data_IF_683431368301
#
_entry.id   IF_683431368301
#
_cell.length_a   1.000
_cell.length_b   1.000
_cell.length_c   1.000
_cell.angle_alpha   90.00
_cell.angle_beta   90.00
_cell.angle_gamma   90.00
#
_symmetry.space_group_name_H-M   'P 1'
#
loop_
_entity.id
_entity.type
_entity.pdbx_description
1 polymer ?
#
# COMPACT_ATOMS: atom_id res chain seq x y z
N UNK A 1 -20.73 -16.81 -6.05
CA UNK A 1 -19.67 -17.36 -7.48
C UNK A 1 -18.22 -16.90 -7.10
N UNK A 2 -17.10 -17.93 -7.22
CA UNK A 2 -16.45 -17.32 -7.17
C UNK A 2 -15.35 -16.84 -8.01
N UNK A 3 -14.64 -15.48 -7.76
CA UNK A 3 -14.04 -14.48 -8.16
C UNK A 3 -13.01 -14.93 -9.09
N UNK A 4 -12.70 -14.40 -10.17
CA UNK A 4 -11.27 -14.73 -11.16
C UNK A 4 -10.68 -13.23 -11.16
N UNK A 5 -9.59 -13.93 -10.12
CA UNK A 5 -8.14 -12.40 -10.51
C UNK A 5 -7.14 -12.95 -11.69
N UNK A 6 -6.93 -11.97 -12.35
CA UNK A 6 -5.69 -12.43 -13.53
C UNK A 6 -4.39 -11.58 -12.93
N UNK A 7 -3.57 -12.28 -12.41
CA UNK A 7 -2.11 -11.76 -12.26
C UNK A 7 -1.09 -11.83 -13.42
N UNK A 8 -0.89 -9.99 -13.99
CA UNK A 8 -0.18 -10.30 -14.85
C UNK A 8 1.44 -10.83 -14.85
N UNK A 9 2.22 -10.88 -15.57
CA UNK A 9 3.75 -11.69 -15.97
C UNK A 9 4.33 -10.29 -15.23
N UNK A 10 3.78 -9.17 -15.76
CA UNK A 10 4.92 -7.91 -15.42
C UNK A 10 3.94 -6.85 -14.45
N UNK A 11 4.35 -5.94 -13.85
CA UNK A 11 3.75 -4.74 -13.08
C UNK A 11 4.67 -3.78 -13.25
N UNK A 12 4.22 -2.63 -12.74
CA UNK A 12 5.13 -1.67 -12.65
C UNK A 12 5.36 -1.05 -11.32
N UNK A 13 6.11 -0.03 -10.96
CA UNK A 13 6.14 0.49 -9.53
C UNK A 13 6.80 1.68 -9.76
N UNK A 14 6.43 2.79 -9.05
CA UNK A 14 7.12 4.13 -10.28
C UNK A 14 6.65 5.09 -8.91
N UNK A 15 7.71 5.74 -8.21
CA UNK A 15 8.08 6.81 -7.45
C UNK A 15 8.61 7.82 -8.20
N UNK A 16 8.82 9.47 -7.46
CA UNK A 16 8.84 10.23 -8.11
C UNK A 16 9.57 11.36 -6.73
N UNK A 17 10.46 12.17 -7.42
CA UNK A 17 11.39 13.12 -6.26
C UNK A 17 10.74 14.37 -7.06
N UNK A 18 10.59 14.93 -5.90
CA UNK A 18 10.41 16.83 -6.28
C UNK A 18 11.11 17.59 -5.83
N UNK A 19 12.30 18.29 -6.33
CA UNK A 19 13.59 18.80 -5.76
C UNK A 19 14.00 19.76 -6.71
N UNK A 20 14.53 20.17 -6.43
CA UNK A 20 15.11 21.93 -7.13
C UNK A 20 16.46 21.39 -7.91
N UNK A 21 16.87 20.23 -7.80
CA UNK A 21 17.88 19.98 -8.78
C UNK A 21 18.23 18.10 -8.65
N UNK A 22 18.96 18.29 -9.55
CA UNK A 22 18.93 16.87 -10.41
C UNK A 22 20.14 16.20 -9.52
N UNK A 23 20.14 14.89 -8.95
CA UNK A 23 21.73 14.22 -8.52
C UNK A 23 22.36 14.10 -9.60
N UNK A 24 23.61 14.18 -8.83
CA UNK A 24 24.63 13.69 -9.59
C UNK A 24 24.92 12.38 -9.84
N UNK A 25 25.91 11.19 -9.66
CA UNK A 25 26.23 9.94 -10.36
C UNK A 25 25.14 9.62 -9.66
N UNK A 26 23.40 9.04 -9.47
CA UNK A 26 22.87 8.04 -9.64
C UNK A 26 23.42 6.80 -9.17
N UNK A 27 24.44 5.95 -10.05
CA UNK A 27 24.89 4.78 -9.42
C UNK A 27 25.76 4.64 -8.40
N UNK A 28 26.52 5.99 -8.07
CA UNK A 28 27.37 5.80 -6.84
C UNK A 28 26.58 6.58 -5.61
N UNK A 29 25.14 7.48 -5.62
CA UNK A 29 24.29 7.21 -4.80
C UNK A 29 23.75 5.95 -4.49
N UNK A 30 23.15 5.16 -5.02
CA UNK A 30 22.21 4.03 -4.87
C UNK A 30 23.46 3.21 -4.38
N UNK A 31 24.92 2.98 -5.10
CA UNK A 31 25.53 1.69 -4.45
C UNK A 31 25.98 2.38 -3.02
N UNK A 32 26.32 3.59 -2.58
CA UNK A 32 26.31 4.16 -1.45
C UNK A 32 25.15 3.76 0.03
N UNK A 33 23.77 4.10 -0.68
CA UNK A 33 22.66 4.05 0.23
C UNK A 33 21.90 2.84 0.51
N UNK A 34 22.20 2.11 -0.41
CA UNK A 34 21.47 0.33 -0.04
C UNK A 34 22.87 -0.39 0.37
N UNK A 35 22.16 -1.82 1.24
CA UNK A 35 23.00 -2.65 1.67
C UNK A 35 23.52 -3.46 0.32
N UNK A 36 24.76 -4.02 0.40
CA UNK A 36 24.29 -5.62 -0.30
C UNK A 36 23.64 -6.57 0.17
N UNK A 37 23.11 -7.69 -0.47
CA UNK A 37 23.31 -7.66 -2.10
C UNK A 37 21.96 -6.98 -3.08
N UNK A 38 21.81 -5.70 -2.61
CA UNK A 38 20.51 -5.00 -2.89
C UNK A 38 21.14 -3.45 -3.66
N UNK A 39 22.35 -2.87 -3.43
CA UNK A 39 23.38 -2.41 -4.39
C UNK A 39 23.39 -2.81 -5.62
N UNK A 40 24.29 -4.05 -5.47
CA UNK A 40 24.45 -4.69 -6.43
C UNK A 40 23.00 -4.77 -7.23
N UNK A 41 21.71 -5.55 -7.01
CA UNK A 41 21.09 -5.75 -7.63
C UNK A 41 19.86 -4.58 -8.45
N UNK A 42 20.46 -3.39 -7.54
CA UNK A 42 19.83 -2.27 -8.32
C UNK A 42 21.13 -1.94 -9.37
N UNK A 43 22.25 -1.81 -9.38
CA UNK A 43 23.08 -1.52 -10.08
C UNK A 43 23.22 -1.83 -11.45
N UNK A 44 22.54 -3.63 -11.11
CA UNK A 44 22.53 -4.31 -12.48
C UNK A 44 21.04 -4.34 -13.03
N UNK A 45 20.55 -3.23 -12.78
CA UNK A 45 18.81 -3.36 -13.39
C UNK A 45 19.03 -1.28 -13.47
N UNK A 46 20.04 -0.85 -13.20
CA UNK A 46 19.96 1.01 -13.62
C UNK A 46 19.80 0.77 -15.06
N UNK A 47 19.10 1.73 -15.56
CA UNK A 47 19.32 2.03 -16.89
C UNK A 47 18.66 1.17 -17.70
N UNK A 48 18.08 0.31 -17.38
CA UNK A 48 17.22 -1.21 -17.87
C UNK A 48 16.05 -0.49 -17.49
N UNK A 49 14.50 -1.63 -18.38
CA UNK A 49 13.64 -1.12 -17.73
C UNK A 49 13.12 -1.95 -16.28
N UNK A 50 14.34 -2.39 -15.59
CA UNK A 50 14.42 -2.79 -14.29
C UNK A 50 14.05 -2.12 -13.40
N UNK A 51 15.02 -0.68 -13.88
CA UNK A 51 15.12 0.53 -12.66
C UNK A 51 15.46 1.99 -13.88
N UNK A 52 14.40 2.55 -14.04
CA UNK A 52 15.11 3.63 -15.33
C UNK A 52 14.45 4.73 -14.35
N UNK A 53 15.83 6.11 -14.34
CA UNK A 53 15.63 7.38 -13.91
C UNK A 53 15.09 8.23 -14.88
N UNK A 54 14.31 9.11 -14.94
CA UNK A 54 14.02 10.08 -15.22
C UNK A 54 14.01 11.77 -15.03
N UNK A 55 14.21 13.27 -15.32
CA UNK A 55 14.13 13.86 -15.06
C UNK A 55 13.91 14.88 -16.02
N UNK A 56 13.01 15.42 -15.58
CA UNK A 56 11.96 16.67 -16.14
C UNK A 56 11.75 18.01 -15.51
N UNK A 57 11.79 18.98 -15.84
CA UNK A 57 10.94 20.28 -15.10
C UNK A 57 9.75 20.23 -14.27
N UNK A 58 9.38 20.70 -13.67
CA UNK A 58 8.34 20.20 -12.85
C UNK A 58 6.66 21.10 -13.53
N UNK A 59 6.69 21.66 -15.02
CA UNK A 59 6.16 22.65 -15.37
C UNK A 59 5.74 21.49 -16.42
N UNK A 60 6.59 20.30 -16.92
CA UNK A 60 6.42 20.10 -18.08
C UNK A 60 6.60 18.31 -17.56
N UNK A 61 6.36 17.93 -16.67
CA UNK A 61 6.65 16.57 -16.02
C UNK A 61 5.01 15.58 -15.82
N UNK A 62 5.39 14.73 -16.56
CA UNK A 62 4.12 14.14 -16.66
C UNK A 62 3.35 13.38 -15.61
N UNK A 63 3.91 13.60 -14.42
CA UNK A 63 3.62 13.00 -13.34
C UNK A 63 2.86 14.42 -12.37
N UNK A 64 1.50 14.16 -11.52
CA UNK A 64 1.01 15.19 -10.37
C UNK A 64 0.48 14.73 -9.75
N UNK A 65 1.66 15.62 -8.70
CA UNK A 65 2.08 15.33 -7.33
C UNK A 65 1.38 15.93 -6.12
N UNK A 66 0.18 16.95 -6.44
CA UNK A 66 -0.69 17.53 -5.90
C UNK A 66 -1.62 16.97 -5.39
N UNK A 67 -1.74 15.52 -5.61
CA UNK A 67 -2.62 14.55 -4.96
C UNK A 67 -2.05 13.92 -3.66
N UNK A 68 -0.37 13.75 -4.08
CA UNK A 68 0.31 12.74 -2.68
C UNK A 68 -0.28 13.46 -1.33
N UNK A 69 -0.45 12.60 -0.58
CA UNK A 69 -1.09 12.79 0.63
C UNK A 69 0.49 12.77 1.93
N UNK A 70 0.78 13.66 2.76
CA UNK A 70 1.64 13.55 3.45
C UNK A 70 1.08 13.93 5.22
N UNK A 71 2.19 13.65 5.65
CA UNK A 71 2.25 14.29 7.38
C UNK A 71 2.26 15.79 7.47
N UNK A 72 3.45 16.03 6.98
CA UNK A 72 3.62 17.63 6.79
C UNK A 72 3.51 18.50 5.39
N UNK A 73 2.71 19.66 5.82
CA UNK A 73 2.19 20.35 5.13
C UNK A 73 3.54 21.41 4.30
N UNK A 74 4.60 21.56 5.14
CA UNK A 74 6.08 21.44 4.17
C UNK A 74 6.30 20.94 2.93
N UNK A 75 6.17 19.69 2.98
CA UNK A 75 6.19 18.95 1.73
C UNK A 75 4.90 18.95 0.74
N UNK A 76 4.12 19.27 0.98
CA UNK A 76 3.32 19.89 0.16
C UNK A 76 3.48 20.70 -0.21
N UNK A 77 3.91 21.72 -0.09
CA UNK A 77 4.12 23.07 -0.61
C UNK A 77 6.01 23.41 -1.05
N UNK A 78 6.96 22.01 -0.56
CA UNK A 78 7.99 21.56 -1.39
C UNK A 78 7.90 21.23 -2.60
N UNK A 79 6.70 20.20 -2.80
CA UNK A 79 6.31 19.43 -3.93
C UNK A 79 5.89 21.19 -5.13
N UNK A 80 5.68 21.71 -4.55
CA UNK A 80 4.62 22.90 -5.45
C UNK A 80 5.59 24.17 -5.41
N UNK A 81 6.87 24.22 -4.76
CA UNK A 81 7.73 25.00 -5.31
C UNK A 81 9.02 24.57 -5.86
N UNK A 82 8.99 23.05 -6.21
CA UNK A 82 10.05 21.94 -7.14
C UNK A 82 10.26 22.60 -8.11
N UNK A 83 11.66 22.95 -8.71
CA UNK A 83 11.70 23.46 -10.22
C UNK A 83 11.52 22.04 -10.88
N UNK A 84 12.12 20.44 -10.87
CA UNK A 84 12.04 19.42 -11.12
C UNK A 84 11.03 18.46 -10.87
N UNK A 85 10.92 17.10 -11.18
CA UNK A 85 10.69 15.81 -11.27
C UNK A 85 11.44 14.84 -11.74
N UNK A 86 12.02 14.34 -10.83
CA UNK A 86 13.06 12.66 -11.14
C UNK A 86 11.94 11.63 -10.73
N UNK A 87 11.51 10.98 -11.97
CA UNK A 87 10.79 9.62 -12.06
C UNK A 87 11.87 8.58 -11.90
N UNK A 88 11.67 7.86 -10.73
CA UNK A 88 12.03 6.52 -10.36
C UNK A 88 11.02 5.62 -10.81
N UNK A 89 11.12 4.36 -12.07
CA UNK A 89 10.05 3.61 -12.54
C UNK A 89 11.00 2.25 -12.52
N UNK A 90 10.02 1.20 -12.97
CA UNK A 90 10.65 -0.02 -12.72
C UNK A 90 9.78 -0.91 -13.46
N UNK A 91 9.65 -1.89 -14.27
CA UNK A 91 8.99 -2.64 -14.62
C UNK A 91 9.33 -4.05 -13.81
N UNK A 92 8.19 -4.24 -12.79
CA UNK A 92 8.57 -5.49 -11.71
C UNK A 92 8.12 -6.82 -12.59
N UNK A 93 8.68 -7.93 -12.38
CA UNK A 93 8.51 -9.47 -12.78
C UNK A 93 7.77 -10.09 -11.43
N UNK A 94 7.28 -10.93 -11.87
CA UNK A 94 6.76 -11.67 -10.90
C UNK A 94 6.99 -12.40 -9.79
N UNK A 95 8.45 -13.02 -10.50
CA UNK A 95 9.53 -13.61 -9.90
C UNK A 95 10.45 -12.93 -9.17
N UNK A 96 10.50 -11.71 -9.01
CA UNK A 96 11.00 -10.80 -8.23
C UNK A 96 9.94 -10.17 -6.89
N UNK A 97 8.75 -10.41 -7.32
CA UNK A 97 8.42 -9.91 -5.76
C UNK A 97 8.25 -10.32 -4.04
N UNK A 98 8.26 -9.87 -3.23
CA UNK A 98 8.14 -8.34 -3.10
C UNK A 98 9.40 -7.25 -3.30
N UNK A 99 11.12 -8.21 -3.77
CA UNK A 99 11.82 -7.73 -3.89
C UNK A 99 12.66 -6.59 -4.38
N UNK A 100 11.40 -6.66 -6.06
CA UNK A 100 12.17 -5.31 -7.04
C UNK A 100 11.11 -4.29 -6.30
N UNK A 101 9.97 -4.19 -5.84
CA UNK A 101 9.19 -2.77 -5.70
C UNK A 101 10.30 -2.36 -4.60
N UNK A 102 11.34 -2.87 -3.46
CA UNK A 102 11.65 -2.66 -2.32
C UNK A 102 13.11 -1.34 -2.92
N UNK A 103 13.76 -2.22 -3.88
CA UNK A 103 14.92 -1.62 -4.68
C UNK A 103 14.51 -0.85 -4.72
N UNK A 104 13.45 -0.28 -5.82
CA UNK A 104 12.87 0.97 -6.33
C UNK A 104 12.51 1.80 -5.36
N UNK A 105 11.48 1.88 -4.58
CA UNK A 105 11.71 2.61 -3.41
C UNK A 105 12.86 2.79 -2.82
N UNK A 106 13.98 2.11 -2.52
CA UNK A 106 14.85 2.48 -1.89
C UNK A 106 15.57 3.58 -2.68
N UNK A 107 15.98 3.24 -3.86
CA UNK A 107 16.35 4.05 -4.78
C UNK A 107 16.40 5.65 -5.38
N UNK A 108 14.59 5.95 -4.99
CA UNK A 108 13.87 6.84 -4.77
C UNK A 108 14.14 7.71 -4.05
N UNK A 109 14.19 7.13 -2.09
CA UNK A 109 14.46 7.53 -1.59
C UNK A 109 16.34 7.72 -0.89
N UNK A 110 17.05 6.97 -1.57
CA UNK A 110 18.21 7.68 -1.94
C UNK A 110 18.57 8.89 -2.90
N UNK A 111 18.02 9.48 -3.59
CA UNK A 111 18.18 10.29 -4.65
C UNK A 111 17.84 10.94 -3.94
N UNK A 112 16.13 10.87 -3.02
CA UNK A 112 15.49 12.24 -2.22
C UNK A 112 16.38 13.04 -1.29
N UNK A 113 17.09 11.56 -0.78
CA UNK A 113 17.99 12.07 0.30
C UNK A 113 19.13 12.85 -0.37
N UNK A 114 20.01 12.74 -1.61
CA UNK A 114 20.71 13.07 -2.19
C UNK A 114 20.71 14.47 -2.66
N UNK A 115 19.43 14.89 -3.09
CA UNK A 115 18.94 16.07 -3.39
C UNK A 115 18.35 17.13 -2.45
N UNK A 116 17.97 16.33 -1.40
CA UNK A 116 17.27 16.95 -0.45
C UNK A 116 15.77 17.19 -0.80
N UNK A 117 15.21 16.21 -1.69
CA UNK A 117 14.15 16.83 -2.11
C UNK A 117 13.04 15.69 -1.73
N UNK A 118 11.35 16.07 -1.60
CA UNK A 118 10.26 14.98 -1.35
C UNK A 118 10.01 13.59 -2.71
N UNK A 119 9.89 12.68 -1.87
CA UNK A 119 9.90 11.32 -2.21
C UNK A 119 8.48 10.94 -2.22
N UNK A 120 7.94 10.76 -2.96
CA UNK A 120 6.30 10.58 -3.70
C UNK A 120 6.11 9.28 -4.19
N UNK A 121 5.30 8.27 -3.36
CA UNK A 121 4.65 6.96 -4.44
C UNK A 121 3.05 7.05 -5.20
N UNK A 122 3.42 7.05 -7.22
CA UNK A 122 2.59 7.13 -7.42
C UNK A 122 1.25 6.01 -7.54
N UNK A 123 1.56 4.86 -6.65
CA UNK A 123 1.10 3.77 -7.26
C UNK A 123 -0.08 4.09 -5.73
N UNK A 124 0.31 5.18 -4.83
CA UNK A 124 -0.95 5.02 -3.37
C UNK A 124 -1.13 6.38 -3.28
N UNK A 125 -0.29 7.34 -3.99
CA UNK A 125 -0.70 8.94 -3.67
C UNK A 125 0.28 9.03 -2.60
N UNK A 126 0.88 8.83 -2.05
CA UNK A 126 1.30 9.30 -0.70
C UNK A 126 3.09 9.55 -0.63
N UNK A 127 3.32 10.99 -0.08
CA UNK A 127 4.69 10.99 0.29
C UNK A 127 5.27 10.04 1.39
N UNK A 128 6.80 9.40 0.58
CA UNK A 128 7.40 8.82 1.54
C UNK A 128 7.67 9.53 2.76
N UNK A 129 7.99 8.68 3.75
CA UNK A 129 8.86 9.37 4.93
C UNK A 129 10.37 9.03 4.49
N UNK A 130 10.84 10.53 4.59
CA UNK A 130 12.33 10.18 5.04
C UNK A 130 13.23 9.20 5.28
N UNK A 131 12.39 8.68 6.38
CA UNK A 131 13.42 7.17 6.88
C UNK A 131 13.76 6.04 5.90
N UNK A 132 14.62 5.46 5.15
CA UNK A 132 14.78 4.81 4.71
C UNK A 132 14.02 3.25 5.26
N UNK A 133 13.83 2.65 4.58
CA UNK A 133 13.14 1.09 4.25
C UNK A 133 13.86 0.19 5.32
N UNK A 134 13.07 -0.27 6.10
CA UNK A 134 14.61 -1.24 7.54
C UNK A 134 14.77 -1.83 6.79
N UNK A 135 15.07 -3.16 7.26
CA UNK A 135 15.24 -4.70 6.78
C UNK A 135 14.47 -5.03 5.62
N UNK A 136 15.37 -4.84 4.31
CA UNK A 136 14.72 -5.27 3.12
C UNK A 136 14.59 -7.18 2.79
N UNK A 137 15.14 -7.62 4.22
CA UNK A 137 14.31 -9.02 4.50
C UNK A 137 13.31 -9.34 4.85
N UNK A 138 12.18 -8.03 5.31
CA UNK A 138 10.82 -8.29 6.01
C UNK A 138 10.17 -7.14 5.29
N UNK A 139 9.18 -8.26 4.23
CA UNK A 139 8.30 -7.21 3.46
C UNK A 139 7.07 -7.02 4.23
N UNK A 140 6.58 -5.58 4.81
CA UNK A 140 5.01 -5.53 5.59
C UNK A 140 4.49 -4.91 4.58
N UNK A 141 3.30 -5.40 4.47
CA UNK A 141 2.30 -4.44 3.32
C UNK A 141 1.88 -3.13 4.49
N UNK A 142 1.66 -2.96 5.67
CA UNK A 142 1.62 -1.69 6.12
C UNK A 142 2.87 -0.74 6.11
N UNK A 143 3.76 -0.86 5.68
CA UNK A 143 4.95 0.14 5.52
C UNK A 143 4.78 1.01 4.66
N UNK A 144 3.86 1.61 4.33
CA UNK A 144 3.36 2.24 3.23
C UNK A 144 3.10 1.68 1.78
N UNK A 145 2.71 0.50 1.69
CA UNK A 145 2.94 -0.33 0.67
C UNK A 145 1.40 -0.35 0.16
N UNK A 146 0.31 0.01 0.93
CA UNK A 146 -0.99 0.03 1.12
C UNK A 146 -1.38 1.26 1.27
N UNK A 147 -2.12 2.11 0.18
CA UNK A 147 -2.75 3.49 0.25
C UNK A 147 -4.34 3.06 0.83
N UNK A 148 -4.46 3.40 1.46
CA UNK A 148 -6.06 3.11 2.33
C UNK A 148 -6.44 3.79 3.87
N UNK A 149 -6.46 5.17 3.51
CA UNK A 149 -6.59 6.06 4.61
C UNK A 149 -8.16 6.84 4.71
N UNK A 150 -8.92 7.04 5.77
CA UNK A 150 -10.18 7.06 5.98
C UNK A 150 -9.99 8.76 5.09
N UNK A 151 -11.51 8.96 4.85
CA UNK A 151 -11.39 10.38 3.92
C UNK A 151 -11.27 11.38 5.45
N UNK A 152 -10.79 12.50 4.72
CA UNK A 152 -10.56 13.55 5.94
C UNK A 152 -11.61 14.12 6.44
N UNK A 153 -12.01 13.10 7.71
CA UNK A 153 -13.60 13.07 7.65
C UNK A 153 -14.29 13.99 8.99
N UNK A 154 -13.57 14.71 9.11
CA UNK A 154 -13.83 15.78 10.62
C UNK A 154 -13.24 17.53 9.47
N UNK A 155 -12.91 18.07 8.52
CA UNK A 155 -12.74 18.79 8.44
C UNK A 155 -12.97 19.86 7.09
N UNK A 156 -13.76 18.48 6.25
CA UNK A 156 -14.08 18.64 4.60
C UNK A 156 -15.01 18.61 4.00
N UNK A 157 -16.31 19.01 4.81
CA UNK A 157 -17.53 18.96 4.73
C UNK A 157 -18.42 17.94 3.52
N UNK A 158 -17.71 16.55 3.56
CA UNK A 158 -18.65 15.46 2.85
C UNK A 158 -19.19 14.28 3.46
N UNK A 159 -19.48 14.18 4.82
CA UNK A 159 -20.59 14.61 5.50
C UNK A 159 -21.14 15.21 5.84
N UNK A 160 -22.49 15.49 5.14
CA UNK A 160 -23.55 16.19 5.38
C UNK A 160 -24.74 15.93 6.17
N UNK A 161 -24.39 14.67 6.71
CA UNK A 161 -25.48 14.22 7.64
C UNK A 161 -25.13 14.70 8.53
N UNK A 162 -26.00 15.16 9.88
CA UNK A 162 -25.93 15.16 11.19
C UNK A 162 -25.33 14.12 11.78
N UNK A 163 -24.50 14.76 12.77
CA UNK A 163 -23.16 13.46 13.56
C UNK A 163 -24.01 12.18 14.15
N UNK A 164 -25.22 11.56 13.50
CA UNK A 164 -26.57 10.65 14.39
C UNK A 164 -26.00 9.04 13.97
N UNK A 165 -26.40 8.19 13.67
CA UNK A 165 -26.12 6.85 13.43
C UNK A 165 -26.61 6.75 12.27
N UNK A 166 -26.98 7.45 11.40
CA UNK A 166 -27.29 7.54 10.09
C UNK A 166 -26.56 7.99 9.11
N UNK A 167 -25.27 8.21 9.74
CA UNK A 167 -23.95 8.63 8.40
C UNK A 167 -23.68 7.52 7.91
N UNK A 168 -24.22 7.24 6.93
CA UNK A 168 -23.23 5.79 5.62
C UNK A 168 -22.74 6.60 4.77
N UNK A 169 -21.70 7.25 4.57
CA UNK A 169 -20.90 8.18 4.05
C UNK A 169 -19.67 7.61 3.50
N UNK A 170 -18.63 6.70 4.11
CA UNK A 170 -17.59 6.57 4.35
C UNK A 170 -17.74 5.26 2.88
N UNK A 171 -16.60 5.56 2.20
CA UNK A 171 -15.94 5.19 0.88
C UNK A 171 -14.50 4.79 0.58
N UNK A 172 -14.15 3.65 1.83
CA UNK A 172 -12.62 3.10 1.73
C UNK A 172 -11.95 2.48 0.15
N UNK A 173 -11.01 3.23 -0.24
CA UNK A 173 -10.60 2.33 -1.68
C UNK A 173 -9.41 2.41 -1.00
N UNK A 174 -8.77 1.11 -2.04
CA UNK A 174 -6.70 0.85 -1.79
C UNK A 174 -6.70 1.16 -2.53
N UNK A 175 -4.82 1.60 -2.60
CA UNK A 175 -4.36 2.10 -3.96
C UNK A 175 -3.03 1.33 -3.56
N UNK A 176 -2.02 1.05 -4.71
CA UNK A 176 -0.89 0.26 -4.21
C UNK A 176 -0.91 -1.56 -4.34
N UNK A 177 -1.81 -2.21 -4.48
CA UNK A 177 -1.95 -3.33 -4.93
C UNK A 177 -1.76 -3.51 -6.11
N UNK A 178 -1.92 -3.15 -7.64
CA UNK A 178 -1.96 -3.29 -8.58
C UNK A 178 -0.17 -3.66 -8.74
N UNK A 179 0.59 -2.88 -8.05
CA UNK A 179 1.81 -3.05 -8.53
C UNK A 179 2.33 -4.65 -8.32
N UNK A 180 1.65 -5.47 -7.06
CA UNK A 180 1.41 -6.80 -6.64
C UNK A 180 1.03 -7.60 -7.47
N UNK A 181 0.19 -6.47 -8.60
CA UNK A 181 -0.43 -8.01 -9.59
C UNK A 181 -2.03 -8.30 -9.01
N UNK A 182 -2.34 -7.70 -7.96
CA UNK A 182 -3.40 -8.06 -7.25
C UNK A 182 -4.71 -6.53 -7.44
N UNK A 183 -6.16 -7.61 -7.89
CA UNK A 183 -6.51 -6.11 -7.88
C UNK A 183 -6.60 -4.93 -6.88
N UNK A 184 -7.51 -3.57 -6.69
CA UNK A 184 -7.63 -2.78 -5.62
C UNK A 184 -8.54 -3.25 -5.04
N UNK A 185 -9.60 -2.80 -3.72
CA UNK A 185 -10.14 -3.17 -3.18
C UNK A 185 -11.27 -1.90 -2.20
N UNK A 186 -12.08 -2.23 -2.27
CA UNK A 186 -13.13 -1.05 -2.18
C UNK A 186 -14.15 -1.34 -1.45
N UNK A 187 -14.23 -0.79 0.09
CA UNK A 187 -15.93 -1.15 0.44
C UNK A 187 -16.46 0.46 1.12
N UNK A 188 -18.13 0.31 0.53
CA UNK A 188 -18.57 1.39 0.41
C UNK A 188 -19.82 1.14 1.09
N UNK A 189 -20.75 2.98 1.30
CA UNK A 189 -21.86 2.98 2.19
C UNK A 189 -21.47 2.13 3.42
N UNK A 190 -20.32 2.46 4.09
CA UNK A 190 -20.10 2.40 5.00
C UNK A 190 -20.47 3.38 6.65
N UNK A 191 -20.88 2.87 7.78
CA UNK A 191 -21.74 3.96 8.80
C UNK A 191 -20.39 4.61 9.34
N UNK A 192 -20.08 5.87 9.31
CA UNK A 192 -19.12 7.16 10.15
C UNK A 192 -18.38 6.12 11.46
N UNK A 193 -19.28 5.56 12.69
CA UNK A 193 -18.97 5.22 13.59
C UNK A 193 -17.58 3.68 13.33
N UNK A 194 -18.49 3.02 12.01
CA UNK A 194 -17.58 1.69 11.50
C UNK A 194 -16.29 1.85 10.41
N UNK A 195 -15.86 3.25 10.27
CA UNK A 195 -14.76 3.36 9.16
C UNK A 195 -13.23 2.93 9.83
N UNK A 196 -13.33 2.85 11.17
CA UNK A 196 -11.95 1.82 11.49
C UNK A 196 -12.05 0.55 11.18
N UNK A 197 -13.53 0.31 11.97
CA UNK A 197 -13.27 -1.38 11.59
C UNK A 197 -13.56 -1.76 9.77
N UNK A 198 -14.12 -0.93 9.18
CA UNK A 198 -14.08 -1.19 7.41
C UNK A 198 -12.49 -1.47 7.10
N UNK A 199 -12.06 0.22 7.40
CA UNK A 199 -10.55 -0.06 6.92
C UNK A 199 -10.03 -1.46 7.33
N UNK A 200 -9.62 -1.81 8.50
CA UNK A 200 -9.17 -3.00 8.86
C UNK A 200 -9.40 -4.52 8.18
N UNK A 201 -10.91 -4.28 8.14
CA UNK A 201 -11.36 -5.34 7.14
C UNK A 201 -10.47 -4.99 5.46
N UNK A 202 -10.24 -3.98 5.03
CA UNK A 202 -9.80 -3.90 3.42
C UNK A 202 -8.12 -4.37 3.74
N UNK A 203 -7.75 -3.52 4.97
CA UNK A 203 -6.30 -3.74 5.10
C UNK A 203 -5.96 -5.37 5.39
N UNK A 204 -7.09 -5.96 5.81
CA UNK A 204 -7.02 -7.73 6.22
C UNK A 204 -7.12 -8.79 4.84
N UNK A 205 -8.25 -8.19 3.96
CA UNK A 205 -8.61 -8.49 2.89
C UNK A 205 -7.01 -8.64 2.06
N UNK A 206 -6.67 -7.05 1.64
CA UNK A 206 -5.74 -6.65 0.95
C UNK A 206 -4.37 -7.89 1.40
N UNK A 207 -3.92 -8.09 3.18
CA UNK A 207 -3.15 -8.98 2.98
C UNK A 207 -3.42 -10.82 2.75
N UNK A 208 -4.67 -11.58 2.82
CA UNK A 208 -4.75 -12.25 2.82
C UNK A 208 -4.79 -12.49 0.86
N UNK A 209 -5.10 -11.68 0.55
CA UNK A 209 -5.33 -11.74 -1.08
C UNK A 209 -3.34 -11.46 -1.91
N UNK A 210 -2.71 -11.09 -1.04
CA UNK A 210 -1.17 -10.45 -1.56
C UNK A 210 -0.45 -11.83 -1.94
N UNK A 211 -0.39 -13.33 -1.07
CA UNK A 211 0.34 -14.39 -1.98
C UNK A 211 0.05 -14.64 -3.34
N UNK A 212 -1.41 -13.96 -4.05
CA UNK A 212 -1.27 -14.23 -5.52
C UNK A 212 -0.62 -14.16 -6.30
N UNK A 213 -0.16 -12.21 -6.07
CA UNK A 213 0.47 -11.46 -6.94
C UNK A 213 1.80 -12.27 -6.91
N UNK A 214 2.07 -13.40 -6.55
CA UNK A 214 3.47 -14.07 -6.33
C UNK A 214 3.31 -15.05 -7.75
N UNK A 215 2.30 -15.02 -8.48
CA UNK A 215 2.31 -16.16 -9.43
C UNK A 215 1.22 -16.05 -10.45
N UNK A 216 1.58 -15.71 -11.83
CA UNK A 216 1.00 -14.90 -13.25
C UNK A 216 -0.13 -15.70 -13.44
N UNK A 217 -0.66 -15.23 -14.02
CA UNK A 217 -1.91 -15.91 -14.42
C UNK A 217 -3.44 -16.33 -13.56
N UNK A 218 -4.20 -16.45 -14.43
CA UNK A 218 -5.69 -16.83 -13.75
C UNK A 218 -5.72 -17.78 -12.39
N UNK A 219 -6.24 -17.03 -11.46
CA UNK A 219 -6.12 -17.16 -10.16
C UNK A 219 -8.13 -17.38 -9.92
N UNK A 220 -8.65 -18.49 -9.61
CA UNK A 220 -9.87 -19.11 -9.08
C UNK A 220 -9.99 -18.70 -7.69
N UNK A 221 -10.39 -17.42 -6.53
CA UNK A 221 -10.82 -17.37 -5.26
C UNK A 221 -12.40 -17.68 -4.79
N UNK A 222 -12.59 -18.41 -3.64
CA UNK A 222 -13.76 -18.35 -2.91
C UNK A 222 -14.33 -17.22 -2.91
N UNK A 223 -15.80 -16.77 -3.52
CA UNK A 223 -16.31 -15.63 -2.95
C UNK A 223 -16.21 -14.93 -1.81
N UNK A 224 -15.82 -16.02 -0.60
CA UNK A 224 -16.51 -15.71 0.65
C UNK A 224 -14.70 -15.61 1.28
N UNK A 225 -14.14 -15.55 1.15
CA UNK A 225 -12.82 -15.78 1.59
C UNK A 225 -12.65 -15.49 3.13
N UNK A 226 -12.34 -16.30 4.26
CA UNK A 226 -12.22 -16.35 5.56
C UNK A 226 -10.62 -15.38 5.66
N UNK A 227 -10.67 -14.68 6.68
CA UNK A 227 -10.10 -13.48 6.69
C UNK A 227 -9.51 -14.18 8.74
N UNK A 228 -8.17 -13.98 8.73
CA UNK A 228 -7.85 -14.35 10.34
C UNK A 228 -6.40 -13.88 11.00
N UNK A 229 -6.89 -13.48 11.95
CA UNK A 229 -5.63 -13.17 13.03
C UNK A 229 -4.52 -12.97 12.54
N UNK A 230 -4.10 -13.76 12.18
CA UNK A 230 -2.90 -13.99 11.36
C UNK A 230 -3.12 -12.81 10.07
N UNK A 231 -3.62 -13.13 9.03
CA UNK A 231 -3.56 -12.19 8.22
C UNK A 231 -3.81 -10.93 8.68
N UNK A 232 -4.30 -10.32 9.70
CA UNK A 232 -4.01 -8.91 10.23
C UNK A 232 -2.89 -8.36 10.94
N UNK A 233 -2.39 -9.57 11.53
CA UNK A 233 -1.18 -9.55 11.87
C UNK A 233 0.16 -9.44 11.11
N UNK A 234 -0.03 -10.43 10.14
CA UNK A 234 1.00 -9.69 8.60
C UNK A 234 1.58 -8.80 8.16
N UNK A 235 -0.26 -7.94 7.59
CA UNK A 235 -0.19 -6.45 7.67
C UNK A 235 0.48 -6.01 7.93
N UNK A 236 0.54 -6.20 9.22
CA UNK A 236 1.41 -5.16 10.35
C UNK A 236 2.62 -5.80 10.38
N UNK A 237 3.18 -6.61 9.82
CA UNK A 237 4.54 -7.56 10.22
C UNK A 237 4.76 -8.03 11.66
N UNK A 238 3.45 -8.28 12.69
CA UNK A 238 3.11 -9.04 13.08
C UNK A 238 3.41 -10.47 13.32
N UNK A 239 4.03 -11.30 13.71
CA UNK A 239 4.42 -12.83 13.91
C UNK A 239 2.43 -13.80 14.92
N UNK A 240 2.42 -12.69 15.62
CA UNK A 240 1.34 -13.36 16.49
C UNK A 240 -0.04 -12.91 15.89
N UNK A 241 -1.53 -13.97 15.66
CA UNK A 241 -2.68 -13.65 15.27
C UNK A 241 -3.18 -12.38 16.32
N UNK A 242 -3.67 -11.39 15.77
CA UNK A 242 -4.39 -10.18 16.83
C UNK A 242 -5.37 -10.88 17.38
N UNK A 243 -6.12 -11.64 16.92
CA UNK A 243 -7.15 -12.28 17.91
C UNK A 243 -6.99 -13.89 17.88
N UNK A 244 -7.46 -14.40 18.41
CA UNK A 244 -7.81 -16.10 18.58
C UNK A 244 -8.88 -16.36 18.69
N UNK A 245 -9.60 -16.84 17.45
CA UNK A 245 -10.64 -17.21 17.20
C UNK A 245 -11.30 -16.87 15.74
N UNK A 246 -12.92 -17.45 15.76
CA UNK A 246 -13.56 -17.85 14.13
C UNK A 246 -12.79 -16.68 13.17
N UNK A 247 -12.48 -17.34 11.74
CA UNK A 247 -12.16 -16.57 10.88
C UNK A 247 -13.41 -15.39 11.01
N UNK A 248 -13.28 -14.00 9.88
CA UNK A 248 -13.73 -13.45 9.35
C UNK A 248 -14.37 -13.60 8.24
N UNK A 249 -15.44 -13.77 8.09
CA UNK A 249 -15.71 -14.16 5.88
C UNK A 249 -16.27 -12.95 5.64
N UNK A 250 -15.67 -12.19 4.62
CA UNK A 250 -16.00 -11.48 3.82
C UNK A 250 -16.40 -11.60 2.40
N UNK A 251 -17.41 -10.73 1.52
CA UNK A 251 -17.44 -11.41 0.19
C UNK A 251 -17.31 -10.26 -0.52
N UNK A 252 -16.15 -11.29 -1.60
CA UNK A 252 -15.80 -10.60 -2.91
C UNK A 252 -16.79 -10.16 -3.63
N UNK A 253 -16.73 -8.97 -4.68
CA UNK A 253 -18.11 -9.12 -5.92
C UNK A 253 -17.08 -7.81 -6.99
N UNK A 254 -17.04 -8.41 -8.26
CA UNK A 254 -16.50 -7.49 -8.97
C UNK A 254 -17.25 -6.29 -9.31
N UNK A 255 -16.03 -5.19 -8.81
CA UNK A 255 -16.59 -4.01 -8.46
C UNK A 255 -16.31 -2.65 -9.96
N UNK A 256 -15.34 -3.91 -10.72
CA UNK A 256 -15.00 -3.12 -12.41
C UNK A 256 -13.56 -3.45 -12.36
N UNK A 257 -13.26 -3.06 -13.61
CA UNK A 257 -11.58 -3.32 -14.06
C UNK A 257 -10.43 -3.55 -13.04
N UNK A 258 -9.87 -4.13 -12.50
CA UNK A 258 -8.82 -4.77 -11.75
C UNK A 258 -9.43 -4.02 -10.22
N UNK A 259 -10.64 -4.14 -9.70
CA UNK A 259 -11.19 -3.83 -8.79
C UNK A 259 -12.35 -4.99 -8.09
N UNK A 260 -12.16 -5.07 -6.90
CA UNK A 260 -13.26 -5.71 -5.87
C UNK A 260 -13.70 -4.69 -4.71
N UNK A 261 -14.85 -5.35 -4.70
CA UNK A 261 -15.90 -4.51 -3.78
C UNK A 261 -16.00 -5.37 -2.85
N UNK A 262 -15.69 -5.34 -1.47
CA UNK A 262 -15.64 -5.87 -0.08
C UNK A 262 -17.35 -5.88 0.20
N UNK A 263 -18.13 -6.87 0.53
CA UNK A 263 -19.53 -6.85 1.24
C UNK A 263 -19.63 -7.82 2.17
N UNK A 264 -20.59 -7.61 2.96
CA UNK A 264 -21.11 -8.80 4.21
C UNK A 264 -21.09 -10.28 3.47
N UNK A 265 -21.23 -10.93 4.31
CA UNK A 265 -21.53 -12.48 3.57
C UNK A 265 -22.75 -12.61 2.67
N UNK A 266 -22.61 -13.48 2.02
CA UNK A 266 -24.49 -13.84 1.37
C UNK A 266 -25.33 -13.72 2.36
N UNK A 267 -25.18 -14.69 3.09
CA UNK A 267 -26.14 -15.23 4.61
C UNK A 267 -26.03 -14.44 4.99
N UNK A 268 -25.34 -13.65 5.79
CA UNK A 268 -25.58 -12.57 6.55
C UNK A 268 -26.98 -12.05 6.63
N UNK A 269 -28.09 -11.75 7.50
CA UNK A 269 -29.27 -11.25 7.71
C UNK A 269 -29.60 -9.98 7.92
N UNK A 270 -28.38 -9.20 8.02
CA UNK A 270 -28.05 -7.83 8.06
C UNK A 270 -27.84 -7.00 6.84
N UNK A 271 -27.61 -5.42 7.34
CA UNK A 271 -26.66 -4.47 6.28
C UNK A 271 -25.07 -4.93 6.83
N UNK A 272 -24.17 -4.22 5.81
CA UNK A 272 -23.10 -4.21 5.83
C UNK A 272 -22.63 -3.46 7.35
N UNK A 273 -23.36 -2.52 7.60
CA UNK A 273 -22.96 -1.69 9.05
C UNK A 273 -23.71 -2.53 10.48
N UNK A 274 -24.55 -3.87 9.89
CA UNK A 274 -24.84 -4.27 11.32
C UNK A 274 -23.01 -5.38 10.84
N UNK A 275 -23.37 -6.18 10.57
CA UNK A 275 -21.90 -7.07 10.25
C UNK A 275 -20.76 -6.29 10.44
N UNK A 276 -20.42 -5.13 10.53
CA UNK A 276 -19.01 -4.51 10.70
C UNK A 276 -19.62 -4.73 12.49
N UNK A 277 -20.93 -4.38 12.82
CA UNK A 277 -20.24 -3.91 14.31
C UNK A 277 -20.71 -5.40 15.40
N UNK A 278 -21.62 -6.38 14.62
CA UNK A 278 -21.97 -7.36 15.77
C UNK A 278 -20.81 -8.61 15.34
N UNK A 279 -20.26 -8.96 14.04
CA UNK A 279 -19.47 -9.72 14.05
C UNK A 279 -17.78 -9.86 14.07
N UNK A 280 -17.54 -9.00 13.90
CA UNK A 280 -16.03 -8.54 13.92
C UNK A 280 -15.43 -8.44 15.48
N UNK A 281 -14.16 -9.22 15.19
CA UNK A 281 -13.31 -8.98 16.19
C UNK A 281 -12.83 -7.50 16.89
N UNK A 282 -12.82 -7.27 18.04
CA UNK A 282 -12.87 -5.95 18.99
C UNK A 282 -10.85 -5.50 18.24
N UNK A 283 -10.28 -6.13 18.30
CA UNK A 283 -9.05 -5.74 17.44
C UNK A 283 -8.67 -5.06 15.89
N UNK A 284 -10.20 -5.29 15.54
CA UNK A 284 -10.88 -4.64 13.85
C UNK A 284 -11.29 -3.20 14.06
N UNK A 285 -11.75 -3.22 15.46
CA UNK A 285 -12.87 -1.68 15.60
C UNK A 285 -11.35 -0.54 16.10
N UNK A 286 -10.12 -1.17 17.36
CA UNK A 286 -9.47 -0.68 18.10
C UNK A 286 -8.27 0.26 17.23
N UNK A 287 -7.56 -0.38 15.89
CA UNK A 287 -6.06 -0.44 15.67
C UNK A 287 -6.17 0.43 14.26
N UNK A 288 -6.51 2.27 14.12
CA UNK A 288 -6.37 2.54 13.75
C UNK A 288 -4.95 2.92 12.55
N UNK A 289 -3.57 3.21 13.58
CA UNK A 289 -2.29 3.23 13.12
C UNK A 289 -1.90 1.87 14.33
N UNK A 290 -0.45 1.62 13.57
CA UNK A 290 0.24 1.06 14.32
C UNK A 290 2.06 1.63 13.67
N UNK A 291 2.89 1.46 14.45
CA UNK A 291 3.89 1.31 13.82
C UNK A 291 4.57 -0.31 13.16
N UNK A 292 5.24 -0.70 11.73
CA UNK A 292 5.10 -2.05 11.76
C UNK A 292 6.43 -2.67 12.73
N UNK A 293 5.75 -3.87 12.75
CA UNK A 293 6.70 -4.28 13.75
C UNK A 293 8.04 -5.33 12.97
N UNK A 294 8.99 -4.28 13.29
CA UNK A 294 10.26 -4.78 12.44
C UNK A 294 10.96 -5.83 13.31
N UNK A 295 10.50 -6.37 14.22
CA UNK A 295 11.37 -6.91 15.03
C UNK A 295 11.75 -8.47 14.12
N UNK A 296 13.26 -8.68 14.35
CA UNK A 296 13.94 -9.75 13.39
C UNK A 296 13.41 -11.19 14.04
N UNK A 297 13.28 -12.12 13.54
CA UNK A 297 13.27 -13.59 13.85
C UNK A 297 14.17 -13.68 14.98
N UNK A 298 14.09 -14.01 16.12
CA UNK A 298 15.35 -14.52 16.85
C UNK A 298 15.76 -15.84 16.17
N UNK A 299 16.97 -16.10 15.57
CA UNK A 299 17.74 -16.84 15.16
C UNK A 299 17.49 -17.83 16.16
N UNK A 300 16.61 -19.09 15.52
CA UNK A 300 16.59 -20.22 16.34
C UNK A 300 18.13 -21.09 16.54
N UNK A 301 18.58 -20.75 17.51
CA UNK A 301 19.71 -21.25 17.89
C UNK A 301 19.81 -22.74 17.40
N UNK A 302 20.78 -23.22 16.37
CA UNK A 302 21.09 -24.31 15.71
C UNK A 302 21.40 -25.03 17.12
N UNK A 303 20.39 -26.31 17.35
CA UNK A 303 20.52 -27.36 18.44
C UNK A 303 20.20 -28.62 17.61
#
# INVERSE_FOLDING_TARGET
>A
MPVTITVPEETTARFVVAADRAPGDVAAVIRRALPEPYAKAAAERLGTPGLMITIHPADSAPWRLHRAVGVDAADGEAIERADRHIGVTSVLRVDDLPTAPHIVRAAALAIAEEVCGVPVDLDTDQILPASRPGDFGDFVLADGWLGASLPPYRAGGRCEADDGEDCTCVRLRSRGLRRFGIPELEITGVACPQDVAALNVLRTTAQRLLPLGRHPGRHTVTSEPALTGTDFAEFWGGRRPMWDGDPVTVRLVEAGPGRLAIEQPADFPGTLNDWLWDELPSALHQVLSREPDRTPAASVPGG
#
